data_IF_560785601789
#
_entry.id   IF_560785601789
#
_cell.length_a   1.000
_cell.length_b   1.000
_cell.length_c   1.000
_cell.angle_alpha   90.00
_cell.angle_beta   90.00
_cell.angle_gamma   90.00
#
_symmetry.space_group_name_H-M   'P 1'
#
loop_
_entity.id
_entity.type
_entity.pdbx_description
1 polymer ?
#
# COMPACT_ATOMS: atom_id res chain seq x y z
N UNK A 1 39.63 -13.85 30.87
CA UNK A 1 38.29 -14.34 30.38
C UNK A 1 38.11 -12.52 29.08
N UNK A 2 39.14 -12.48 28.16
CA UNK A 2 38.86 -11.39 27.82
C UNK A 2 38.72 -11.40 26.22
N UNK A 3 38.55 -12.21 25.31
CA UNK A 3 38.42 -12.52 24.01
C UNK A 3 36.90 -13.27 23.21
N UNK A 4 36.23 -13.18 24.21
CA UNK A 4 34.37 -13.94 23.97
C UNK A 4 33.53 -12.75 23.40
N UNK A 5 33.49 -11.99 23.85
CA UNK A 5 32.92 -10.86 23.66
C UNK A 5 33.01 -10.01 22.38
N UNK A 6 33.69 -10.36 21.18
CA UNK A 6 34.21 -9.64 19.92
C UNK A 6 34.07 -10.36 18.46
N UNK A 7 32.94 -11.62 19.18
CA UNK A 7 32.55 -12.01 17.56
C UNK A 7 31.32 -12.22 17.46
N UNK A 8 30.29 -11.29 17.94
CA UNK A 8 28.77 -11.37 18.06
C UNK A 8 28.33 -9.53 17.85
N UNK A 9 29.02 -9.07 17.51
CA UNK A 9 29.06 -7.33 16.81
C UNK A 9 29.33 -7.26 15.02
N UNK A 10 28.35 -6.79 14.67
CA UNK A 10 28.52 -6.73 13.03
C UNK A 10 28.34 -8.06 12.14
N UNK A 11 26.64 -8.59 12.17
CA UNK A 11 25.75 -8.59 11.03
C UNK A 11 24.64 -8.09 11.41
N UNK A 12 23.53 -7.35 11.80
CA UNK A 12 22.48 -6.44 11.31
C UNK A 12 22.86 -6.24 10.03
N UNK A 13 22.18 -7.47 9.13
CA UNK A 13 21.91 -7.16 7.67
C UNK A 13 21.04 -5.42 8.37
N UNK A 14 21.62 -4.54 7.76
CA UNK A 14 20.29 -3.24 7.76
C UNK A 14 19.50 -3.91 6.91
N UNK A 15 18.21 -4.69 7.36
CA UNK A 15 17.28 -4.68 6.17
C UNK A 15 17.15 -3.27 5.57
N UNK A 16 17.30 -3.31 4.33
CA UNK A 16 16.75 -2.31 3.45
C UNK A 16 14.98 -2.29 3.90
N UNK A 17 14.98 -1.60 4.71
CA UNK A 17 13.30 -1.34 5.18
C UNK A 17 12.77 -0.44 4.23
N UNK A 18 12.45 -0.89 2.97
CA UNK A 18 11.72 -0.01 1.83
C UNK A 18 10.79 0.18 2.65
N UNK A 19 9.97 1.86 2.55
CA UNK A 19 9.26 2.65 2.43
C UNK A 19 8.16 1.34 2.06
N UNK A 20 8.21 1.11 0.97
CA UNK A 20 7.18 0.30 0.60
C UNK A 20 7.57 -1.38 0.31
N UNK A 21 7.46 -2.25 1.03
CA UNK A 21 8.47 -3.34 1.02
C UNK A 21 6.97 -4.31 0.31
N UNK A 22 5.74 -3.76 0.41
CA UNK A 22 4.66 -4.51 -0.74
C UNK A 22 4.84 -4.64 -2.23
N UNK A 23 4.72 -3.21 -2.54
CA UNK A 23 5.28 -2.76 -3.74
C UNK A 23 6.20 -3.35 -4.33
N UNK A 24 7.34 -3.40 -3.82
CA UNK A 24 8.90 -3.68 -3.82
C UNK A 24 8.67 -5.31 -4.13
N UNK A 25 8.17 -5.74 -3.45
CA UNK A 25 8.23 -7.14 -3.13
C UNK A 25 7.68 -7.93 -4.52
N UNK A 26 6.32 -7.55 -5.05
CA UNK A 26 5.69 -7.42 -6.49
C UNK A 26 6.72 -7.39 -7.33
N UNK A 27 6.95 -6.19 -7.39
CA UNK A 27 7.82 -5.37 -8.48
C UNK A 27 9.27 -6.43 -8.98
N UNK A 28 10.18 -6.58 -7.64
CA UNK A 28 11.27 -7.97 -8.09
C UNK A 28 10.90 -9.09 -8.50
N UNK A 29 9.75 -9.19 -8.16
CA UNK A 29 9.10 -10.80 -8.99
C UNK A 29 8.90 -10.53 -10.36
N UNK A 30 8.61 -9.51 -10.81
CA UNK A 30 8.04 -9.59 -12.73
C UNK A 30 8.47 -8.26 -12.80
N UNK A 31 8.52 -7.24 -12.50
CA UNK A 31 8.63 -5.41 -12.62
C UNK A 31 7.34 -5.21 -12.98
N UNK A 32 7.20 -4.65 -13.77
CA UNK A 32 5.34 -3.91 -14.43
C UNK A 32 4.70 -5.11 -14.49
N UNK A 33 4.90 -6.77 -15.39
CA UNK A 33 3.79 -7.40 -15.29
C UNK A 33 3.43 -8.07 -14.12
N UNK A 34 3.88 -8.32 -13.06
CA UNK A 34 3.46 -8.26 -11.69
C UNK A 34 2.54 -7.48 -11.22
N UNK A 35 3.08 -6.09 -11.01
CA UNK A 35 2.09 -5.03 -10.70
C UNK A 35 0.90 -4.83 -11.45
N UNK A 36 1.20 -4.91 -12.94
CA UNK A 36 -0.24 -5.15 -13.54
C UNK A 36 -1.63 -6.07 -13.39
N UNK A 37 -0.51 -7.20 -13.20
CA UNK A 37 -1.54 -8.74 -13.00
C UNK A 37 -2.17 -8.39 -11.47
N UNK A 38 -1.75 -7.66 -10.50
CA UNK A 38 -2.00 -7.11 -9.30
C UNK A 38 -2.98 -5.62 -9.49
N UNK A 39 -3.16 -4.89 -10.04
CA UNK A 39 -3.36 -3.47 -9.87
C UNK A 39 -3.88 -2.77 -11.02
N UNK A 40 -3.97 -3.59 -12.49
CA UNK A 40 -4.05 -2.85 -14.26
C UNK A 40 -3.12 -2.04 -14.25
N UNK A 41 -2.25 -1.60 -13.23
CA UNK A 41 -1.22 -0.32 -13.63
C UNK A 41 0.07 -0.78 -13.82
N UNK A 42 0.72 -0.29 -14.57
CA UNK A 42 2.22 -0.48 -14.63
C UNK A 42 2.54 0.42 -13.14
N UNK A 43 3.90 0.44 -12.71
CA UNK A 43 4.47 1.77 -11.38
C UNK A 43 4.11 2.94 -12.03
N UNK A 44 4.65 3.12 -13.32
CA UNK A 44 4.13 4.58 -13.35
C UNK A 44 2.86 5.27 -13.61
N UNK A 45 1.72 4.24 -14.01
CA UNK A 45 0.35 4.61 -14.11
C UNK A 45 -0.26 4.36 -12.54
N UNK A 46 0.44 3.74 -12.01
CA UNK A 46 0.61 3.83 -10.25
C UNK A 46 0.78 4.87 -9.47
N UNK A 47 1.75 5.42 -9.95
CA UNK A 47 2.34 6.27 -8.91
C UNK A 47 1.73 7.95 -9.57
N UNK A 48 1.62 7.71 -11.00
CA UNK A 48 0.35 8.83 -10.81
C UNK A 48 -1.04 9.01 -10.47
N UNK A 49 -1.21 7.95 -9.97
CA UNK A 49 -2.82 7.59 -9.10
C UNK A 49 -2.81 8.07 -7.48
N UNK A 50 -1.53 7.90 -7.32
CA UNK A 50 -0.40 7.57 -5.71
C UNK A 50 -0.49 9.49 -5.77
N UNK A 51 0.39 10.26 -6.75
CA UNK A 51 0.45 11.31 -6.10
C UNK A 51 -0.41 12.25 -6.19
N UNK A 52 -2.16 12.07 -6.57
CA UNK A 52 -3.25 12.81 -6.32
C UNK A 52 -3.79 12.31 -5.07
N UNK A 53 -3.20 11.27 -4.48
CA UNK A 53 -4.23 10.90 -3.01
C UNK A 53 -2.95 11.19 -2.00
N UNK A 54 -1.70 10.69 -2.14
CA UNK A 54 -0.28 10.60 -1.77
C UNK A 54 -0.71 12.11 -0.10
N UNK A 55 -0.97 13.15 -0.33
CA UNK A 55 -1.21 14.07 1.29
C UNK A 55 -1.62 13.54 1.59
N UNK A 56 -3.31 13.29 1.58
CA UNK A 56 -4.06 12.38 2.42
C UNK A 56 -4.30 11.16 3.22
N UNK A 57 -3.68 10.55 1.98
CA UNK A 57 -3.20 8.94 2.82
C UNK A 57 -2.16 9.17 3.82
N UNK A 58 -1.27 9.78 3.47
CA UNK A 58 0.07 10.03 4.25
C UNK A 58 -0.57 10.61 5.59
N UNK A 59 -1.27 12.12 5.29
CA UNK A 59 -2.28 12.54 6.49
C UNK A 59 -2.58 11.58 7.51
N UNK A 60 -3.40 11.26 6.88
CA UNK A 60 -4.59 9.85 7.41
C UNK A 60 -4.12 8.61 8.25
N UNK A 61 -2.62 8.52 7.80
CA UNK A 61 -1.96 7.11 8.69
C UNK A 61 -0.90 7.89 9.79
N UNK A 62 -0.51 9.06 9.68
CA UNK A 62 0.41 9.51 10.52
C UNK A 62 -0.30 10.86 11.75
N UNK A 63 -1.43 10.77 11.61
CA UNK A 63 -2.15 11.88 12.34
C UNK A 63 -3.02 11.02 13.24
N UNK A 64 -2.19 9.72 13.69
CA UNK A 64 -3.06 8.95 14.99
C UNK A 64 -2.38 9.20 16.17
N UNK A 65 -3.22 8.82 17.10
CA UNK A 65 -2.29 8.57 18.68
C UNK A 65 -2.35 7.36 18.81
N UNK A 66 -2.15 6.41 18.25
CA UNK A 66 -2.12 5.14 18.08
C UNK A 66 -0.87 4.20 17.60
N UNK A 67 -0.52 2.69 17.85
CA UNK A 67 0.23 2.23 17.63
C UNK A 67 1.25 2.87 15.79
N UNK A 68 1.92 3.35 15.16
CA UNK A 68 2.54 2.94 13.91
C UNK A 68 1.89 2.09 13.37
N UNK A 69 1.05 2.01 12.07
CA UNK A 69 1.06 1.00 11.32
C UNK A 69 2.37 0.59 10.87
N UNK A 70 2.27 -0.81 10.57
CA UNK A 70 3.38 -1.97 9.63
C UNK A 70 3.57 -1.78 8.43
N UNK A 71 2.10 -1.47 7.85
CA UNK A 71 1.86 -1.18 6.21
C UNK A 71 2.22 0.37 6.16
N UNK A 72 3.01 0.44 5.25
CA UNK A 72 3.10 2.07 4.73
C UNK A 72 1.54 2.54 4.10
N UNK A 73 1.32 4.09 3.98
CA UNK A 73 0.21 4.17 3.38
C UNK A 73 -0.02 3.64 2.05
N UNK A 74 0.95 3.86 0.88
CA UNK A 74 1.70 4.05 -0.32
C UNK A 74 1.31 2.37 -0.41
N UNK A 75 2.00 1.16 0.44
CA UNK A 75 1.51 -0.05 0.21
C UNK A 75 -0.05 -0.56 0.88
N UNK A 76 -0.76 0.41 1.30
CA UNK A 76 -2.06 0.37 1.60
C UNK A 76 -2.57 0.33 0.47
N UNK A 77 -2.47 1.63 -0.26
CA UNK A 77 -3.47 1.70 -1.55
C UNK A 77 -3.21 0.97 -2.74
N UNK A 78 -1.63 0.43 -2.67
CA UNK A 78 -1.37 -0.79 -3.82
C UNK A 78 -2.21 -1.90 -3.38
N UNK A 79 -2.57 -2.44 -2.13
CA UNK A 79 -3.23 -3.42 -1.98
C UNK A 79 -4.52 -3.47 -1.72
N UNK A 80 -5.23 -1.41 -1.95
CA UNK A 80 -6.63 -1.68 -2.17
C UNK A 80 -7.04 -1.28 -3.90
N UNK A 81 -5.91 -0.84 -4.52
CA UNK A 81 -6.45 -1.69 -5.75
C UNK A 81 -6.25 -2.31 -6.29
N UNK A 82 -5.56 -4.02 -5.85
CA UNK A 82 -5.57 -5.18 -5.81
C UNK A 82 -7.13 -5.54 -5.45
N UNK A 83 -7.84 -5.30 -4.66
CA UNK A 83 -8.92 -5.25 -3.85
C UNK A 83 -10.03 -5.09 -5.06
N UNK A 84 -9.85 -4.20 -5.92
CA UNK A 84 -11.31 -3.06 -6.33
C UNK A 84 -10.68 -4.24 -7.78
N UNK A 85 -9.52 -4.98 -8.10
CA UNK A 85 -9.18 -5.65 -9.37
C UNK A 85 -9.97 -6.78 -9.32
N UNK A 86 -9.61 -7.59 -8.09
CA UNK A 86 -9.94 -9.61 -7.93
C UNK A 86 -11.27 -9.85 -7.27
N UNK A 87 -11.79 -8.11 -6.16
CA UNK A 87 -12.64 -7.97 -5.94
C UNK A 87 -13.12 -10.24 -5.47
N UNK A 88 -11.96 -10.82 -4.97
CA UNK A 88 -12.20 -12.07 -4.00
C UNK A 88 -12.51 -11.72 -2.38
N UNK A 89 -13.08 -13.28 -1.93
CA UNK A 89 -13.04 -12.82 -0.61
C UNK A 89 -12.11 -12.05 -0.04
N UNK A 90 -12.43 -11.41 1.23
CA UNK A 90 -11.42 -10.63 2.06
C UNK A 90 -10.12 -12.13 2.61
N UNK A 91 -10.62 -13.11 3.14
CA UNK A 91 -9.76 -14.28 3.39
C UNK A 91 -8.83 -14.36 2.59
N UNK A 92 -8.72 -14.41 1.54
CA UNK A 92 -7.77 -14.61 -0.20
C UNK A 92 -7.11 -13.24 -0.18
N UNK A 93 -7.62 -12.50 -0.35
CA UNK A 93 -6.78 -11.32 -0.33
C UNK A 93 -5.54 -11.08 1.16
N UNK A 94 -6.17 -11.46 2.31
CA UNK A 94 -5.67 -10.70 3.33
C UNK A 94 -4.47 -12.16 3.51
N UNK A 95 -4.49 -13.37 2.90
CA UNK A 95 -3.58 -14.89 2.64
C UNK A 95 -2.27 -13.75 1.80
N UNK A 96 -2.66 -12.78 1.08
CA UNK A 96 -1.77 -13.00 -0.63
C UNK A 96 -0.39 -11.99 0.37
N UNK A 97 -0.97 -11.30 1.93
CA UNK A 97 -0.10 -9.68 2.48
C UNK A 97 -0.28 -10.10 4.00
N UNK A 98 -0.21 -11.49 4.24
CA UNK A 98 0.13 -12.16 5.35
C UNK A 98 -0.66 -11.77 6.30
N UNK A 99 -1.69 -11.13 5.98
CA UNK A 99 -2.94 -10.15 7.10
C UNK A 99 -4.02 -10.84 7.59
N UNK A 100 -4.31 -10.82 8.66
CA UNK A 100 -5.78 -11.15 9.18
C UNK A 100 -6.95 -10.72 8.59
N UNK A 101 -7.83 -11.27 7.77
CA UNK A 101 -9.17 -10.84 7.21
C UNK A 101 -9.61 -9.87 7.67
N UNK A 102 -9.92 -9.64 9.37
CA UNK A 102 -10.33 -8.48 9.68
C UNK A 102 -9.66 -6.83 9.70
N UNK A 103 -8.79 -7.53 9.85
CA UNK A 103 -7.49 -6.17 10.23
C UNK A 103 -7.62 -6.07 8.82
N UNK A 104 -7.11 -6.68 7.22
CA UNK A 104 -6.99 -6.10 5.80
C UNK A 104 -8.40 -5.67 5.78
N UNK A 105 -9.53 -5.77 5.97
CA UNK A 105 -10.62 -5.46 5.19
C UNK A 105 -11.15 -3.65 6.14
N UNK A 106 -10.77 -3.85 7.48
CA UNK A 106 -10.25 -2.72 7.57
C UNK A 106 -9.70 -1.39 7.56
N UNK A 107 -8.75 -1.76 6.87
CA UNK A 107 -7.12 -1.14 6.68
C UNK A 107 -7.84 -0.49 5.35
N UNK A 108 -8.44 -1.28 4.12
CA UNK A 108 -8.94 -1.41 2.75
C UNK A 108 -10.34 -0.26 3.09
N UNK A 109 -10.78 -0.48 3.94
CA UNK A 109 -12.09 0.56 4.26
C UNK A 109 -11.30 2.10 4.60
N UNK A 110 -10.40 1.89 5.72
CA UNK A 110 -9.71 3.32 5.64
C UNK A 110 -9.49 3.78 4.69
N UNK A 111 -8.70 3.53 3.46
CA UNK A 111 -7.84 3.74 2.65
C UNK A 111 -9.23 4.04 1.37
N UNK A 112 -10.51 3.17 0.94
CA UNK A 112 -11.30 3.97 0.19
C UNK A 112 -12.02 5.00 1.06
N UNK A 113 -12.82 5.09 2.27
CA UNK A 113 -12.74 6.10 2.84
C UNK A 113 -11.85 7.77 2.52
N UNK A 114 -10.72 7.58 2.52
CA UNK A 114 -9.71 8.42 2.07
C UNK A 114 -9.76 8.68 0.69
N UNK A 115 -10.07 8.30 -0.18
CA UNK A 115 -9.36 7.96 -1.43
C UNK A 115 -10.63 8.84 -2.27
N UNK A 116 -11.73 7.76 -2.14
CA UNK A 116 -12.98 7.92 -3.31
C UNK A 116 -12.98 8.98 -3.41
N UNK A 117 -13.62 10.54 -2.51
CA UNK A 117 -14.18 11.84 -2.68
C UNK A 117 -13.00 12.51 -3.60
N UNK A 118 -11.65 12.04 -3.18
CA UNK A 118 -10.41 12.91 -3.65
C UNK A 118 -10.49 12.36 -5.39
N UNK A 119 -10.57 11.15 -5.80
CA UNK A 119 -10.65 10.76 -7.02
C UNK A 119 -11.53 10.40 -8.19
N UNK A 120 -13.08 10.39 -7.23
CA UNK A 120 -14.17 11.15 -7.31
C UNK A 120 -14.20 12.20 -8.23
N UNK A 121 -14.21 13.33 -7.56
CA UNK A 121 -13.74 14.55 -8.28
C UNK A 121 -12.81 14.69 -9.16
N UNK A 122 -11.54 14.12 -8.86
CA UNK A 122 -10.79 14.15 -9.51
C UNK A 122 -10.83 13.82 -11.30
N UNK A 123 -11.26 12.53 -11.14
CA UNK A 123 -11.33 11.81 -12.47
C UNK A 123 -13.52 12.13 -13.25
N UNK A 124 -14.20 12.16 -12.59
CA UNK A 124 -15.66 12.37 -12.58
C UNK A 124 -15.50 13.74 -12.96
N UNK A 125 -15.90 14.29 -14.01
CA UNK A 125 -16.88 15.45 -14.42
C UNK A 125 -17.73 15.42 -14.69
N UNK A 126 -18.57 16.88 -13.48
CA UNK A 126 -20.19 16.65 -13.30
C UNK A 126 -20.59 16.94 -15.22
N UNK A 127 -21.27 16.53 -15.13
CA UNK A 127 -22.59 16.86 -16.54
C UNK A 127 -22.49 18.05 -16.08
N UNK A 128 -22.04 19.41 -16.69
CA UNK A 128 -22.70 20.08 -16.94
C UNK A 128 -24.23 20.17 -17.70
N UNK A 129 -25.23 20.36 -17.54
CA UNK A 129 -26.43 20.78 -17.97
C UNK A 129 -26.72 22.39 -17.89
N UNK A 130 -25.80 22.71 -19.28
CA UNK A 130 -26.13 24.41 -19.56
C UNK A 130 -27.53 24.07 -19.69
N UNK A 131 -28.72 24.59 -19.34
CA UNK A 131 -29.99 24.89 -19.95
C UNK A 131 -29.83 26.12 -20.10
#
# INVERSE_FOLDING_TARGET
MSQVYHAHSQHVEEADDSPTPVIDSFFSQGGNASLSTMTNFTLSEFESIWAIVESAMVTTWTMGRGRKSMTSPKDAFFMAMSVLKHCNAWDKHALDYKMKAPTFEKMIHRVFDTVEPILYEHFVKPISMTR
#
